data_IF_071648834409
#
_entry.id   IF_071648834409
#
_cell.length_a   1.000
_cell.length_b   1.000
_cell.length_c   1.000
_cell.angle_alpha   90.00
_cell.angle_beta   90.00
_cell.angle_gamma   90.00
#
_symmetry.space_group_name_H-M   'P 1'
#
loop_
_entity.id
_entity.type
_entity.pdbx_description
1 polymer ?
#
# COMPACT_ATOMS: atom_id res chain seq x y z
N UNK A 1 -15.59 11.94 -34.62
CA UNK A 1 -14.78 11.61 -33.22
C UNK A 1 -16.03 11.97 -32.50
N UNK A 2 -16.85 10.78 -31.62
CA UNK A 2 -18.16 11.48 -30.47
C UNK A 2 -17.42 12.69 -30.14
N UNK A 3 -18.19 13.49 -29.93
CA UNK A 3 -18.07 15.00 -29.34
C UNK A 3 -18.31 14.67 -27.33
N UNK A 4 -17.15 13.82 -26.99
CA UNK A 4 -16.91 13.31 -25.75
C UNK A 4 -16.38 14.53 -24.70
N UNK A 5 -16.87 14.62 -23.55
CA UNK A 5 -16.33 15.65 -22.83
C UNK A 5 -14.80 15.51 -22.09
N UNK A 6 -14.30 14.38 -22.51
CA UNK A 6 -13.21 14.07 -21.80
C UNK A 6 -12.72 12.47 -22.73
N UNK A 7 -11.39 12.43 -22.93
CA UNK A 7 -10.98 11.39 -22.99
C UNK A 7 -10.52 10.13 -22.51
N UNK A 8 -10.80 10.31 -20.99
CA UNK A 8 -10.48 9.10 -20.00
C UNK A 8 -11.15 10.27 -18.50
N UNK A 9 -11.57 9.62 -17.51
CA UNK A 9 -12.18 9.64 -16.41
C UNK A 9 -11.79 9.01 -15.12
N UNK A 10 -11.15 9.26 -14.15
CA UNK A 10 -10.62 8.79 -13.11
C UNK A 10 -11.27 9.00 -12.03
N UNK A 11 -12.09 7.84 -11.40
CA UNK A 11 -13.24 7.68 -10.14
C UNK A 11 -12.37 7.50 -8.93
N UNK A 12 -12.42 8.52 -8.13
CA UNK A 12 -12.05 8.43 -6.70
C UNK A 12 -10.49 8.98 -7.18
N UNK A 13 -10.10 9.92 -6.15
CA UNK A 13 -8.48 10.92 -6.29
C UNK A 13 -7.96 10.13 -4.85
N UNK A 14 -7.70 8.91 -4.81
CA UNK A 14 -6.85 8.48 -3.60
C UNK A 14 -5.68 8.47 -4.43
N UNK A 15 -4.28 7.97 -3.55
CA UNK A 15 -3.45 7.78 -4.54
C UNK A 15 -2.58 7.12 -5.71
N UNK A 16 -2.92 6.41 -5.82
CA UNK A 16 -3.45 5.48 -6.74
C UNK A 16 -4.24 6.16 -8.10
N UNK A 17 -5.45 6.53 -7.60
CA UNK A 17 -6.36 7.60 -9.13
C UNK A 17 -5.04 9.07 -9.22
N UNK A 18 -4.65 9.40 -8.78
CA UNK A 18 -4.46 10.74 -8.99
C UNK A 18 -2.67 10.39 -9.77
N UNK A 19 -2.24 9.44 -9.32
CA UNK A 19 -0.94 8.92 -10.28
C UNK A 19 -1.95 8.24 -11.31
N UNK A 20 -2.70 7.18 -11.39
CA UNK A 20 -3.53 7.31 -13.33
C UNK A 20 -3.74 8.45 -13.85
N UNK A 21 -4.38 9.27 -13.37
CA UNK A 21 -4.90 10.72 -13.70
C UNK A 21 -3.56 11.26 -14.27
N UNK A 22 -2.83 11.73 -13.39
CA UNK A 22 -1.74 12.60 -14.00
C UNK A 22 -0.86 11.37 -14.86
N UNK A 23 -0.88 10.13 -14.32
CA UNK A 23 -0.23 9.18 -16.04
C UNK A 23 -1.05 9.46 -17.77
N UNK A 24 -2.04 9.22 -17.32
CA UNK A 24 -3.14 9.68 -18.34
C UNK A 24 -3.03 11.19 -19.31
N UNK A 25 -3.08 12.28 -17.87
CA UNK A 25 -3.12 13.68 -18.47
C UNK A 25 -1.52 13.65 -19.43
N UNK A 26 -0.57 13.12 -18.74
CA UNK A 26 0.91 13.46 -19.04
C UNK A 26 0.95 12.55 -20.79
N UNK A 27 0.12 11.46 -21.16
CA UNK A 27 -0.39 10.85 -21.97
C UNK A 27 -0.69 11.92 -22.99
N UNK A 28 -1.46 12.85 -22.71
CA UNK A 28 -2.19 14.12 -23.80
C UNK A 28 -3.53 13.45 -23.86
N UNK A 29 -4.11 12.62 -23.23
CA UNK A 29 -5.71 12.83 -22.71
C UNK A 29 -6.01 13.85 -22.27
N UNK A 30 -7.65 14.54 -22.84
CA UNK A 30 -8.01 15.17 -21.52
C UNK A 30 -8.39 14.41 -20.50
N UNK A 31 -8.00 14.45 -19.61
CA UNK A 31 -8.50 13.72 -18.31
C UNK A 31 -9.31 14.56 -16.80
N UNK A 32 -10.78 13.86 -16.48
CA UNK A 32 -10.98 14.52 -15.28
C UNK A 32 -10.89 13.36 -14.32
N UNK A 33 -10.17 14.06 -12.90
CA UNK A 33 -10.57 13.17 -11.73
C UNK A 33 -11.93 13.57 -10.86
N UNK A 34 -12.75 12.54 -10.51
CA UNK A 34 -14.08 12.88 -9.82
C UNK A 34 -14.44 12.00 -8.24
N UNK A 35 -14.13 13.35 -7.53
CA UNK A 35 -13.73 12.74 -5.82
C UNK A 35 -15.17 13.20 -5.25
N UNK A 36 -15.51 12.11 -4.34
CA UNK A 36 -16.62 12.60 -3.41
C UNK A 36 -16.57 13.21 -2.32
N UNK A 37 -15.01 13.45 -1.85
CA UNK A 37 -14.69 13.91 -0.95
C UNK A 37 -15.09 15.67 -1.08
N UNK A 38 -14.29 16.52 0.03
CA UNK A 38 -13.91 17.71 -0.18
C UNK A 38 -12.40 17.86 -0.27
N UNK A 39 -11.44 17.03 -0.36
CA UNK A 39 -10.06 16.69 -0.51
C UNK A 39 -9.75 15.07 -1.31
N UNK A 40 -8.28 15.71 -1.74
CA UNK A 40 -7.89 14.52 -2.51
C UNK A 40 -6.81 13.49 -1.05
N UNK A 41 -6.48 12.38 -2.24
CA UNK A 41 -5.27 11.91 -1.15
C UNK A 41 -6.16 10.58 -0.67
N UNK A 42 -7.22 10.11 -0.30
CA UNK A 42 -7.58 8.98 0.40
C UNK A 42 -7.01 8.81 1.50
N UNK A 43 -6.96 7.29 1.78
CA UNK A 43 -5.98 7.19 3.14
C UNK A 43 -4.94 7.51 2.86
N UNK A 44 -4.35 8.44 1.96
CA UNK A 44 -3.16 9.19 2.13
C UNK A 44 -2.74 9.99 2.07
N UNK A 45 -4.08 10.54 2.89
CA UNK A 45 -4.46 11.99 2.74
C UNK A 45 -3.92 12.60 4.06
N UNK A 46 -3.63 14.03 4.51
CA UNK A 46 -3.04 14.40 5.82
C UNK A 46 -4.34 15.76 5.94
N UNK A 47 -5.19 15.85 6.69
CA UNK A 47 -5.78 16.64 6.57
C UNK A 47 -6.00 17.56 7.56
N UNK A 48 -6.64 18.42 8.31
CA UNK A 48 -6.80 19.28 9.51
C UNK A 48 -8.19 18.97 9.60
N UNK A 49 -8.12 18.38 10.79
CA UNK A 49 -9.13 17.97 11.79
C UNK A 49 -9.63 18.71 13.07
N UNK A 50 -8.98 19.44 13.45
CA UNK A 50 -8.74 20.18 14.83
C UNK A 50 -7.91 21.43 14.28
N UNK A 51 -8.47 22.82 14.76
CA UNK A 51 -7.72 23.80 14.39
C UNK A 51 -6.51 24.15 14.36
N UNK A 52 -5.40 24.01 14.24
CA UNK A 52 -4.21 24.42 14.30
C UNK A 52 -3.48 22.93 14.38
N UNK A 53 -3.85 21.80 13.69
CA UNK A 53 -3.41 20.11 13.89
C UNK A 53 -3.74 19.68 12.81
N UNK A 54 -3.24 18.97 12.02
CA UNK A 54 -2.69 18.07 10.94
C UNK A 54 -2.67 16.58 11.54
N UNK A 55 -3.29 15.78 10.62
CA UNK A 55 -4.03 14.26 11.08
C UNK A 55 -3.72 13.48 9.50
N UNK A 56 -2.81 12.53 9.15
CA UNK A 56 -3.19 11.55 8.78
C UNK A 56 -4.02 10.62 8.90
N UNK A 57 -5.00 10.68 7.66
CA UNK A 57 -5.95 9.90 7.76
C UNK A 57 -5.92 8.38 8.20
N UNK A 58 -5.10 7.76 7.32
CA UNK A 58 -4.37 6.11 7.64
C UNK A 58 -2.87 5.69 7.43
N UNK A 59 -3.34 6.02 6.26
CA UNK A 59 -1.29 5.65 5.97
C UNK A 59 -0.40 6.77 6.76
N UNK A 60 0.53 6.66 7.04
CA UNK A 60 1.51 7.68 7.57
C UNK A 60 3.07 7.71 7.64
N UNK A 61 3.55 6.45 6.94
CA UNK A 61 4.94 6.28 6.68
C UNK A 61 5.02 5.57 4.90
N UNK A 62 5.89 6.10 4.22
CA UNK A 62 6.34 5.52 3.15
C UNK A 62 7.01 4.28 3.50
N UNK A 63 6.88 3.11 2.35
CA UNK A 63 7.55 2.22 1.97
C UNK A 63 7.97 1.77 0.75
N UNK A 64 9.41 1.43 0.86
CA UNK A 64 9.64 1.57 -0.46
C UNK A 64 8.68 1.31 -1.55
N UNK A 65 9.61 1.25 -2.53
CA UNK A 65 8.68 2.01 -3.88
C UNK A 65 10.01 1.26 -4.91
N UNK A 66 9.93 1.17 -5.87
CA UNK A 66 10.54 0.70 -7.48
C UNK A 66 10.62 2.68 -7.46
N UNK A 67 12.44 2.50 -7.71
CA UNK A 67 13.58 3.70 -7.81
C UNK A 67 12.85 4.14 -9.01
N UNK A 68 12.71 3.44 -10.41
CA UNK A 68 11.77 3.97 -11.71
C UNK A 68 10.72 4.44 -11.43
N UNK A 69 9.98 4.21 -10.45
CA UNK A 69 8.35 4.99 -10.00
C UNK A 69 8.45 6.40 -9.77
N UNK A 70 9.84 6.62 -8.35
CA UNK A 70 9.90 7.36 -7.36
C UNK A 70 10.24 8.53 -8.41
N UNK A 71 11.13 8.09 -9.46
CA UNK A 71 11.67 9.20 -10.53
C UNK A 71 10.68 9.58 -11.55
N UNK A 72 10.12 8.52 -11.67
CA UNK A 72 9.21 9.10 -12.90
C UNK A 72 8.01 10.01 -12.34
N UNK A 73 7.64 9.62 -11.31
CA UNK A 73 6.88 10.56 -10.49
C UNK A 73 7.62 12.09 -9.92
N UNK A 74 8.46 12.15 -9.67
CA UNK A 74 9.27 13.28 -8.69
C UNK A 74 8.90 12.78 -7.62
N UNK A 75 8.65 11.79 -6.91
CA UNK A 75 8.67 11.36 -5.30
C UNK A 75 9.55 10.80 -4.56
N UNK A 76 10.99 11.05 -4.93
CA UNK A 76 12.32 10.98 -4.86
C UNK A 76 12.79 12.62 -4.09
N UNK A 77 11.74 13.36 -4.82
CA UNK A 77 12.39 14.65 -4.29
C UNK A 77 11.78 15.46 -3.08
N UNK A 78 10.44 14.31 -2.52
CA UNK A 78 10.16 15.33 -1.50
C UNK A 78 10.59 15.05 -0.26
N UNK A 79 10.55 16.64 0.34
CA UNK A 79 11.45 16.40 2.13
C UNK A 79 10.99 15.50 2.85
N UNK A 80 11.59 14.23 3.22
CA UNK A 80 11.86 13.51 4.12
C UNK A 80 12.09 14.29 5.78
N UNK A 81 11.34 13.32 6.70
CA UNK A 81 12.22 13.65 7.76
C UNK A 81 12.92 12.39 8.23
N UNK A 82 14.11 12.73 9.01
CA UNK A 82 15.09 11.90 9.26
C UNK A 82 15.51 11.27 10.67
N UNK A 83 14.33 10.73 11.14
CA UNK A 83 14.71 10.01 12.61
C UNK A 83 15.79 9.05 12.90
N UNK A 84 16.40 9.55 14.12
CA UNK A 84 17.50 8.40 14.24
C UNK A 84 16.23 7.04 14.80
N UNK A 85 15.74 7.14 15.78
CA UNK A 85 14.61 5.96 16.25
C UNK A 85 13.30 6.53 14.74
N UNK A 86 13.52 5.06 14.06
CA UNK A 86 12.29 5.31 13.02
C UNK A 86 10.78 3.99 14.06
N UNK A 87 10.95 3.25 14.35
CA UNK A 87 10.16 2.73 15.10
C UNK A 87 10.30 1.80 16.83
N UNK A 88 9.71 2.10 17.78
CA UNK A 88 9.71 1.89 19.23
C UNK A 88 8.38 1.07 19.44
N UNK A 89 8.56 -0.44 19.39
CA UNK A 89 7.64 -1.59 19.98
C UNK A 89 8.05 -1.88 21.47
N UNK A 90 6.79 -1.25 22.13
CA UNK A 90 6.87 -1.59 23.55
C UNK A 90 6.03 -2.89 23.89
N UNK A 91 6.56 -3.34 25.00
CA UNK A 91 5.92 -5.10 25.33
C UNK A 91 5.67 -4.50 26.23
N UNK A 92 5.10 -5.37 27.64
CA UNK A 92 4.25 -5.48 28.78
C UNK A 92 5.67 -4.99 29.58
N UNK A 93 5.04 -4.49 30.92
CA UNK A 93 5.78 -3.82 32.09
C UNK A 93 7.15 -4.53 32.49
N UNK A 94 8.47 -4.15 32.30
CA UNK A 94 9.26 -4.61 32.17
C UNK A 94 9.92 -5.18 31.76
N UNK A 95 9.47 -5.82 29.98
CA UNK A 95 10.23 -6.18 28.90
C UNK A 95 10.80 -5.02 28.16
N UNK A 96 12.05 -5.32 27.82
CA UNK A 96 13.16 -4.44 26.83
C UNK A 96 12.22 -4.37 25.70
N UNK A 97 12.38 -2.43 25.46
CA UNK A 97 11.52 -2.76 24.03
C UNK A 97 12.33 -3.17 22.99
N UNK A 98 11.53 -2.88 21.90
CA UNK A 98 12.02 -2.90 20.42
C UNK A 98 12.30 -1.82 19.70
N UNK A 99 13.49 -1.01 19.77
CA UNK A 99 13.88 0.19 18.88
C UNK A 99 14.27 -0.26 17.92
N UNK A 100 13.82 0.07 16.37
CA UNK A 100 14.39 0.35 15.31
C UNK A 100 15.04 1.28 15.03
N UNK A 101 16.29 1.59 15.25
CA UNK A 101 17.19 2.49 14.82
C UNK A 101 17.61 2.42 13.44
N UNK A 102 17.02 4.03 12.67
CA UNK A 102 18.09 3.83 11.09
C UNK A 102 19.32 3.72 11.21
N UNK A 103 20.37 3.46 11.97
CA UNK A 103 21.89 3.45 11.92
C UNK A 103 22.10 1.88 12.06
N UNK A 104 22.34 1.44 11.60
CA UNK A 104 22.63 -0.17 11.40
C UNK A 104 23.33 -0.86 12.57
N UNK A 105 24.65 -0.13 12.88
CA UNK A 105 25.47 -0.30 13.64
C UNK A 105 24.41 -0.37 15.28
N UNK A 106 24.21 0.82 15.57
CA UNK A 106 23.27 0.92 16.57
C UNK A 106 22.08 -0.11 16.64
N UNK A 107 21.30 -0.84 15.29
CA UNK A 107 20.46 -1.19 15.43
C UNK A 107 21.17 -2.60 16.30
N UNK A 108 22.47 -3.39 15.41
CA UNK A 108 22.37 -4.14 15.67
C UNK A 108 22.87 -4.45 17.49
N UNK A 109 23.74 -3.39 17.55
CA UNK A 109 24.19 -3.47 18.97
C UNK A 109 23.09 -3.20 20.32
N UNK A 110 22.05 -2.10 19.70
CA UNK A 110 20.52 -2.29 20.57
C UNK A 110 20.30 -4.33 20.74
N UNK A 111 19.94 -4.76 19.24
CA UNK A 111 19.59 -6.01 19.80
C UNK A 111 20.26 -6.87 20.11
N UNK A 112 21.73 -6.97 19.89
CA UNK A 112 22.56 -7.86 21.16
C UNK A 112 22.46 -7.35 22.09
N UNK A 113 22.70 -6.30 22.57
CA UNK A 113 22.62 -5.91 24.54
C UNK A 113 21.47 -6.53 25.02
N UNK A 114 20.00 -5.95 24.14
CA UNK A 114 18.81 -6.17 25.41
C UNK A 114 18.04 -7.26 24.35
N UNK A 115 18.35 -7.98 23.84
CA UNK A 115 17.62 -8.77 22.90
C UNK A 115 18.62 -10.48 22.49
N UNK A 116 19.71 -10.56 23.17
CA UNK A 116 20.97 -11.26 22.81
C UNK A 116 21.57 -11.60 21.06
N UNK A 117 22.37 -12.43 21.64
CA UNK A 117 22.91 -12.13 19.92
C UNK A 117 22.02 -13.56 19.04
N UNK A 118 21.15 -14.25 19.77
CA UNK A 118 19.86 -14.85 19.01
C UNK A 118 18.95 -14.00 17.90
N UNK A 119 18.60 -13.13 18.84
CA UNK A 119 17.94 -12.07 18.30
C UNK A 119 18.81 -11.53 16.96
N UNK A 120 19.96 -10.95 16.76
CA UNK A 120 20.22 -10.44 15.99
C UNK A 120 20.49 -11.49 14.59
N UNK A 121 21.05 -12.88 15.19
CA UNK A 121 21.33 -14.26 14.23
C UNK A 121 19.95 -14.13 13.44
N UNK A 122 18.46 -14.43 13.96
CA UNK A 122 17.29 -14.28 13.74
C UNK A 122 16.72 -13.47 12.98
N UNK A 123 17.06 -12.25 13.22
CA UNK A 123 16.58 -11.35 12.34
C UNK A 123 17.42 -11.51 10.79
N UNK A 124 18.26 -11.27 11.17
CA UNK A 124 19.60 -11.46 9.76
C UNK A 124 18.74 -12.82 9.17
N UNK A 125 18.58 -13.81 9.70
CA UNK A 125 18.11 -15.50 9.17
C UNK A 125 16.69 -14.94 8.11
N UNK A 126 15.70 -13.97 9.27
CA UNK A 126 14.49 -13.57 8.75
C UNK A 126 14.61 -13.02 7.18
N UNK A 127 15.74 -11.80 7.41
CA UNK A 127 16.04 -10.85 5.99
C UNK A 127 16.71 -11.99 4.88
N UNK A 128 17.13 -12.85 5.33
CA UNK A 128 17.48 -13.86 4.29
C UNK A 128 16.43 -14.71 3.83
N UNK A 129 15.88 -14.79 4.25
CA UNK A 129 14.57 -15.90 4.23
C UNK A 129 13.70 -14.91 3.22
N UNK A 130 13.70 -13.75 3.43
CA UNK A 130 12.48 -12.89 2.60
C UNK A 130 13.35 -12.45 1.18
N UNK A 131 14.64 -12.72 0.93
CA UNK A 131 15.13 -13.07 -0.42
C UNK A 131 13.97 -13.36 -1.66
N UNK A 132 14.53 -14.75 -1.38
CA UNK A 132 13.81 -15.71 -2.91
C UNK A 132 12.08 -14.85 -2.56
N UNK A 133 11.55 -15.33 -1.51
CA UNK A 133 10.12 -14.46 -1.29
C UNK A 133 9.68 -13.05 -2.34
N UNK A 134 10.82 -11.87 -2.29
CA UNK A 134 11.09 -10.68 -2.26
C UNK A 134 10.54 -10.26 -4.10
N UNK A 135 11.30 -11.51 -4.34
CA UNK A 135 12.09 -11.38 -5.91
C UNK A 135 10.73 -12.37 -6.78
N UNK A 136 9.92 -13.13 -6.30
CA UNK A 136 8.75 -14.52 -6.45
C UNK A 136 7.80 -13.22 -6.09
N UNK A 137 7.54 -12.25 -5.89
CA UNK A 137 6.58 -11.12 -5.28
C UNK A 137 6.37 -10.24 -6.69
N UNK A 138 7.79 -9.86 -7.23
CA UNK A 138 7.96 -8.82 -7.63
C UNK A 138 7.85 -7.49 -7.43
N UNK A 139 7.63 -7.16 -6.50
CA UNK A 139 7.15 -5.88 -6.06
C UNK A 139 7.78 -4.23 -6.45
N UNK A 140 8.56 -4.82 -6.94
CA UNK A 140 9.77 -3.69 -7.69
C UNK A 140 9.58 -3.62 -8.94
N UNK A 141 9.10 -4.92 -9.70
CA UNK A 141 9.15 -4.73 -11.03
C UNK A 141 7.89 -3.90 -11.71
N UNK A 142 8.34 -2.80 -12.21
CA UNK A 142 7.91 -2.12 -12.83
C UNK A 142 7.40 -1.99 -14.33
N UNK A 143 5.82 -1.88 -14.40
CA UNK A 143 5.20 -2.50 -15.84
C UNK A 143 5.28 -3.44 -16.34
N UNK A 144 5.73 -4.61 -15.17
CA UNK A 144 5.57 -5.77 -15.32
C UNK A 144 3.90 -6.93 -14.72
N UNK A 145 3.35 -7.69 -15.55
CA UNK A 145 2.18 -8.92 -14.85
C UNK A 145 3.02 -9.56 -13.53
N UNK A 146 1.49 -9.49 -12.87
CA UNK A 146 2.23 -10.57 -11.39
C UNK A 146 2.36 -11.43 -11.91
N UNK A 147 3.70 -12.43 -11.01
CA UNK A 147 4.16 -13.47 -11.77
C UNK A 147 3.25 -14.66 -11.35
N UNK A 148 2.84 -15.84 -12.72
CA UNK A 148 2.24 -16.67 -12.05
C UNK A 148 2.63 -17.50 -10.81
N UNK A 149 2.54 -18.76 -10.31
CA UNK A 149 2.85 -19.64 -9.40
C UNK A 149 4.52 -20.75 -9.86
N UNK A 150 4.39 -20.27 -11.21
CA UNK A 150 5.65 -21.59 -11.95
C UNK A 150 6.40 -20.61 -11.57
N UNK A 151 6.42 -18.86 -12.58
CA UNK A 151 7.21 -18.37 -12.50
C UNK A 151 7.93 -17.72 -10.87
N UNK A 152 7.18 -17.91 -10.00
CA UNK A 152 7.44 -17.46 -9.36
C UNK A 152 8.77 -18.61 -8.18
N UNK A 153 8.08 -19.50 -8.34
CA UNK A 153 8.98 -20.85 -8.20
C UNK A 153 10.58 -20.57 -9.23
N UNK A 154 10.45 -20.72 -9.97
CA UNK A 154 11.56 -20.16 -11.30
C UNK A 154 12.72 -19.12 -10.40
N UNK A 155 12.34 -18.21 -9.75
CA UNK A 155 12.96 -17.39 -9.01
C UNK A 155 13.99 -17.79 -8.34
N UNK A 156 13.84 -19.01 -7.46
CA UNK A 156 14.50 -19.89 -6.51
C UNK A 156 15.79 -20.15 -7.09
N UNK A 157 16.74 -19.44 -6.31
CA UNK A 157 18.16 -19.96 -6.83
C UNK A 157 18.79 -21.09 -6.45
N UNK A 158 18.29 -21.79 -5.47
CA UNK A 158 18.39 -22.77 -4.48
C UNK A 158 17.09 -23.76 -3.91
N UNK A 159 17.03 -24.89 -3.07
CA UNK A 159 15.74 -25.28 -2.61
C UNK A 159 15.56 -24.44 -1.66
N UNK A 160 16.28 -23.40 -0.83
CA UNK A 160 16.08 -22.98 0.57
C UNK A 160 15.37 -21.69 0.31
N UNK A 161 15.67 -21.12 -0.83
CA UNK A 161 14.84 -20.33 -1.39
C UNK A 161 13.34 -20.45 -2.55
N UNK A 162 13.54 -21.67 -3.14
CA UNK A 162 12.33 -22.64 -3.14
C UNK A 162 11.27 -22.86 -2.53
N UNK A 163 11.84 -23.33 -1.17
CA UNK A 163 11.18 -23.78 0.22
C UNK A 163 10.55 -22.06 0.77
N UNK A 164 11.17 -21.45 1.02
CA UNK A 164 10.58 -19.71 1.39
C UNK A 164 9.59 -19.20 0.68
N UNK A 165 9.74 -19.38 -0.40
CA UNK A 165 8.96 -18.98 -2.18
C UNK A 165 7.38 -19.69 -1.55
N UNK A 166 7.51 -21.44 -1.64
CA UNK A 166 6.23 -22.27 -0.97
C UNK A 166 5.79 -21.49 0.71
N UNK A 167 6.50 -21.23 1.38
CA UNK A 167 6.39 -20.66 2.71
C UNK A 167 5.54 -19.46 2.60
N UNK A 168 6.33 -18.44 1.85
CA UNK A 168 5.46 -16.82 1.71
C UNK A 168 4.32 -17.51 1.12
N UNK A 169 3.87 -18.37 0.02
CA UNK A 169 2.27 -18.52 -0.90
C UNK A 169 1.34 -19.03 0.20
N UNK A 170 1.89 -20.58 0.81
CA UNK A 170 1.13 -21.30 1.34
C UNK A 170 0.94 -21.63 3.02
N UNK A 171 2.05 -20.86 3.77
CA UNK A 171 2.42 -21.16 5.28
C UNK A 171 2.37 -19.59 5.58
N UNK A 172 2.08 -19.90 7.28
CA UNK A 172 1.37 -18.78 8.07
C UNK A 172 3.34 -17.73 8.54
N UNK A 173 2.50 -16.47 9.24
CA UNK A 173 4.11 -15.51 9.20
C UNK A 173 4.54 -16.36 10.53
N UNK A 174 3.68 -16.72 11.48
CA UNK A 174 3.81 -17.32 12.74
C UNK A 174 5.08 -18.40 12.19
N UNK A 175 5.04 -19.35 11.35
CA UNK A 175 5.44 -20.27 10.94
C UNK A 175 7.12 -20.10 10.84
N UNK A 176 7.14 -18.44 10.35
CA UNK A 176 8.19 -18.08 9.71
C UNK A 176 8.97 -17.23 11.09
N UNK A 177 8.17 -17.17 11.83
CA UNK A 177 8.71 -16.43 12.64
C UNK A 177 9.01 -17.34 14.30
N UNK A 178 8.63 -18.31 14.10
CA UNK A 178 8.70 -19.40 15.08
C UNK A 178 9.85 -20.08 15.02
N UNK A 179 10.46 -19.87 13.76
CA UNK A 179 11.70 -20.66 12.97
C UNK A 179 13.36 -19.99 13.18
N UNK A 180 13.07 -18.63 13.23
CA UNK A 180 13.87 -17.55 13.14
C UNK A 180 14.34 -17.38 14.77
N UNK A 181 12.92 -17.07 15.41
CA UNK A 181 13.28 -16.29 16.64
C UNK A 181 12.43 -17.33 17.89
N UNK A 182 12.92 -18.47 18.16
CA UNK A 182 12.36 -19.46 18.60
C UNK A 182 11.76 -19.55 20.60
N UNK A 183 12.81 -18.38 20.78
CA UNK A 183 12.63 -17.90 22.23
C UNK A 183 11.25 -16.71 22.51
N UNK A 184 9.78 -17.52 22.55
CA UNK A 184 9.38 -16.95 22.70
C UNK A 184 8.78 -16.01 23.36
N UNK A 185 9.43 -16.32 25.14
CA UNK A 185 9.31 -15.51 26.09
C UNK A 185 10.27 -14.20 26.30
N UNK A 186 11.34 -14.58 25.60
CA UNK A 186 12.84 -13.20 25.11
C UNK A 186 12.48 -12.64 24.00
N UNK A 187 11.55 -12.76 23.15
CA UNK A 187 11.94 -12.52 21.85
C UNK A 187 9.96 -11.91 21.69
N UNK A 188 9.44 -12.17 23.09
CA UNK A 188 8.10 -11.74 22.66
C UNK A 188 7.99 -10.46 21.84
N UNK A 189 8.25 -8.94 22.30
CA UNK A 189 8.51 -7.89 21.76
C UNK A 189 8.44 -7.74 20.49
N UNK A 190 9.58 -8.80 19.69
CA UNK A 190 9.90 -8.52 18.02
C UNK A 190 9.00 -9.29 17.71
N UNK A 191 8.64 -10.33 18.23
CA UNK A 191 7.76 -11.48 17.27
C UNK A 191 6.51 -10.86 17.27
N UNK A 192 6.52 -9.98 18.38
CA UNK A 192 4.99 -8.80 17.82
C UNK A 192 5.21 -7.90 16.61
N UNK A 193 6.07 -6.96 17.26
CA UNK A 193 6.01 -6.29 15.71
C UNK A 193 6.72 -7.00 14.78
N UNK A 194 6.53 -8.23 14.09
CA UNK A 194 6.87 -8.84 13.11
C UNK A 194 5.36 -9.42 12.90
N UNK A 195 4.93 -9.91 13.79
CA UNK A 195 3.45 -10.51 13.43
C UNK A 195 2.65 -8.81 13.18
N UNK A 196 2.82 -7.78 13.43
CA UNK A 196 1.73 -6.72 13.36
C UNK A 196 2.30 -6.56 11.52
N UNK A 197 3.32 -6.35 10.89
CA UNK A 197 3.85 -6.16 9.93
C UNK A 197 2.86 -7.38 8.61
N UNK A 198 2.81 -8.39 9.40
CA UNK A 198 2.25 -9.86 8.52
C UNK A 198 0.82 -9.26 8.18
N UNK A 199 0.22 -8.51 9.24
CA UNK A 199 -1.45 -8.46 9.16
C UNK A 199 -1.52 -7.14 8.79
N UNK A 200 -0.72 -6.18 8.50
CA UNK A 200 -1.60 -4.83 7.74
C UNK A 200 -1.79 -4.55 6.83
N UNK A 201 -1.68 -5.68 5.83
CA UNK A 201 -2.34 -5.76 4.52
C UNK A 201 -3.41 -7.07 4.17
N UNK A 202 -3.97 -7.22 4.89
CA UNK A 202 -5.05 -8.65 5.46
C UNK A 202 -6.24 -8.31 6.59
N UNK A 203 -7.15 -8.47 6.24
CA UNK A 203 -8.32 -9.26 6.98
C UNK A 203 -7.85 -10.61 7.98
N UNK A 204 -6.86 -10.49 8.01
CA UNK A 204 -6.58 -12.49 8.77
C UNK A 204 -5.57 -12.14 9.61
N UNK A 205 -5.47 -12.91 10.39
CA UNK A 205 -4.42 -13.23 11.16
C UNK A 205 -3.16 -13.50 10.87
N UNK A 206 -1.79 -13.56 11.67
CA UNK A 206 -0.69 -13.89 11.65
C UNK A 206 -0.33 -15.49 11.57
N UNK A 207 -0.85 -16.24 12.00
CA UNK A 207 -1.21 -17.39 11.70
C UNK A 207 -2.04 -17.94 10.63
N UNK A 208 -2.65 -17.05 10.04
CA UNK A 208 -3.40 -17.42 8.42
C UNK A 208 -2.50 -18.14 7.95
N UNK A 209 -2.99 -19.13 6.75
CA UNK A 209 -1.70 -19.23 5.19
C UNK A 209 -2.10 -18.18 5.09
N UNK A 210 -1.12 -17.81 4.24
CA UNK A 210 -0.53 -16.26 3.04
C UNK A 210 -0.43 -15.51 3.72
N UNK A 211 -0.47 -15.21 5.17
CA UNK A 211 -0.06 -14.04 5.88
C UNK A 211 1.37 -13.72 6.02
N UNK A 212 2.61 -14.77 5.83
CA UNK A 212 3.68 -14.97 5.70
C UNK A 212 3.82 -14.47 4.27
N UNK A 213 3.40 -14.28 3.21
CA UNK A 213 3.23 -13.23 1.97
C UNK A 213 3.59 -11.66 2.46
N UNK A 214 2.72 -10.92 3.23
CA UNK A 214 2.65 -9.68 4.45
C UNK A 214 3.87 -9.29 4.51
N UNK A 215 4.55 -10.43 5.27
CA UNK A 215 5.93 -10.74 6.08
C UNK A 215 6.88 -10.46 5.15
N UNK A 216 6.94 -11.16 4.10
CA UNK A 216 7.77 -11.11 3.17
C UNK A 216 7.63 -9.40 1.88
N UNK A 217 6.29 -9.53 1.71
CA UNK A 217 6.39 -7.99 1.51
C UNK A 217 6.93 -6.61 2.05
N UNK A 218 6.88 -7.01 3.51
CA UNK A 218 7.34 -5.75 4.58
C UNK A 218 8.69 -5.66 5.08
N UNK A 219 9.20 -7.08 4.91
CA UNK A 219 10.86 -7.00 4.74
C UNK A 219 11.38 -6.62 3.77
N UNK A 220 10.20 -6.67 2.39
CA UNK A 220 11.58 -6.39 1.10
C UNK A 220 12.00 -4.38 0.93
N UNK A 221 13.03 -4.67 0.75
CA UNK A 221 13.92 -3.33 0.04
C UNK A 221 14.22 -3.82 -1.01
N UNK A 222 14.59 -2.55 -2.49
CA UNK A 222 15.07 -2.72 -3.33
C UNK A 222 16.79 -2.72 -3.58
N UNK A 223 17.54 -3.36 -4.00
CA UNK A 223 18.81 -4.05 -3.86
C UNK A 223 19.90 -2.56 -3.93
N UNK A 224 19.26 -1.20 -4.31
CA UNK A 224 19.43 -0.04 -4.25
C UNK A 224 19.30 1.07 -3.22
N UNK A 225 18.13 0.63 -2.43
CA UNK A 225 17.98 0.88 -0.89
C UNK A 225 18.18 -0.15 0.32
N UNK A 226 18.53 0.96 1.43
CA UNK A 226 18.01 0.09 2.89
C UNK A 226 17.31 0.71 3.54
N UNK A 227 16.77 2.01 2.95
CA UNK A 227 15.51 2.46 3.61
C UNK A 227 13.83 1.73 4.05
N UNK A 228 13.88 1.42 4.95
CA UNK A 228 12.74 0.39 5.10
C UNK A 228 11.41 1.57 5.25
N UNK A 229 11.29 2.85 5.60
CA UNK A 229 10.25 3.37 6.10
C UNK A 229 10.90 4.70 5.63
N UNK A 230 10.39 5.88 5.74
CA UNK A 230 10.30 7.39 5.31
C UNK A 230 9.14 7.43 5.38
N UNK A 231 9.08 9.03 6.71
CA UNK A 231 8.29 9.83 7.03
C UNK A 231 8.65 10.72 6.11
N UNK A 232 7.28 11.78 5.71
CA UNK A 232 7.72 13.07 4.57
C UNK A 232 7.18 13.94 5.49
N UNK A 233 7.80 15.00 5.29
CA UNK A 233 7.79 16.67 5.87
C UNK A 233 6.62 16.87 5.65
N UNK A 234 5.48 17.29 6.85
CA UNK A 234 4.11 17.62 6.40
C UNK A 234 2.98 16.64 6.39
N UNK A 235 3.59 15.50 6.70
CA UNK A 235 2.93 14.30 6.89
C UNK A 235 2.29 13.13 5.01
N UNK A 236 2.04 12.24 5.33
CA UNK A 236 1.99 11.31 3.80
C UNK A 236 1.29 12.09 2.96
N UNK A 237 0.28 13.08 3.56
CA UNK A 237 -0.60 13.92 2.88
C UNK A 237 0.63 14.80 1.26
N UNK A 238 1.74 14.80 1.69
CA UNK A 238 2.27 15.65 0.55
C UNK A 238 3.06 14.53 -0.47
N UNK A 239 2.80 13.31 -0.36
CA UNK A 239 2.73 12.35 -1.74
C UNK A 239 1.65 13.07 -2.39
N UNK A 240 0.62 12.12 -2.08
CA UNK A 240 -0.92 13.02 -2.60
C UNK A 240 -0.87 13.88 -3.45
N UNK A 241 -0.50 14.98 -2.32
CA UNK A 241 -0.79 16.53 -2.75
C UNK A 241 0.53 16.76 -4.03
N UNK A 242 2.00 16.23 -4.25
CA UNK A 242 2.31 16.58 -5.16
C UNK A 242 1.73 15.74 -6.72
N UNK A 243 1.24 14.27 -6.22
CA UNK A 243 0.76 13.94 -7.21
C UNK A 243 -0.63 14.82 -7.96
N UNK A 244 -1.05 15.46 -7.08
CA UNK A 244 -2.22 16.19 -7.44
C UNK A 244 -1.76 17.68 -8.63
N UNK A 245 -0.74 18.33 -7.67
CA UNK A 245 0.07 19.01 -8.60
C UNK A 245 0.61 18.94 -9.71
N UNK A 246 1.48 17.67 -9.97
CA UNK A 246 1.93 16.39 -11.10
C UNK A 246 0.63 16.60 -12.38
N UNK A 247 -0.90 16.08 -11.66
CA UNK A 247 -1.67 15.91 -12.51
C UNK A 247 -2.06 17.40 -12.94
N UNK A 248 -2.66 18.34 -12.44
CA UNK A 248 -3.36 19.90 -12.41
C UNK A 248 -2.55 20.71 -13.28
N UNK A 249 -1.00 21.08 -13.09
CA UNK A 249 0.08 21.66 -13.55
C UNK A 249 0.25 21.10 -15.39
N UNK A 250 -0.42 20.28 -15.68
CA UNK A 250 -0.71 19.99 -17.03
C UNK A 250 -1.58 19.89 -17.88
N UNK A 251 -2.82 20.58 -17.19
CA UNK A 251 -3.65 21.14 -17.45
C UNK A 251 -5.28 19.63 -17.29
N UNK A 252 -4.96 18.66 -16.15
CA UNK A 252 -5.82 18.20 -15.92
C UNK A 252 -7.01 18.57 -14.98
N UNK A 253 -8.10 18.20 -15.15
CA UNK A 253 -8.82 18.80 -13.96
C UNK A 253 -9.64 17.73 -12.49
N UNK A 254 -9.53 18.22 -11.49
CA UNK A 254 -10.02 17.12 -10.49
C UNK A 254 -11.58 18.30 -10.41
N UNK A 255 -12.53 17.59 -10.09
CA UNK A 255 -13.61 17.51 -9.11
C UNK A 255 -14.04 17.20 -8.39
N UNK A 256 -14.56 18.17 -6.95
CA UNK A 256 -14.84 17.89 -5.75
C UNK A 256 -16.17 17.74 -5.32
N UNK A 257 -16.65 16.81 -4.32
CA UNK A 257 -17.91 16.93 -3.76
C UNK A 257 -18.41 15.64 -4.90
N UNK A 258 -18.16 15.28 -6.34
CA UNK A 258 -18.51 14.99 -7.11
C UNK A 258 -18.59 13.14 -7.23
N UNK A 259 -19.40 12.52 -6.70
CA UNK A 259 -19.71 11.19 -6.42
C UNK A 259 -20.58 10.60 -7.78
N UNK A 260 -19.53 10.12 -7.93
CA UNK A 260 -20.05 8.66 -9.70
C UNK A 260 -20.79 7.67 -8.92
N UNK A 261 -22.42 7.75 -9.39
CA UNK A 261 -22.91 6.72 -8.66
C UNK A 261 -23.54 5.34 -9.78
N UNK A 262 -22.82 5.74 -11.18
CA UNK A 262 -22.71 4.40 -12.22
C UNK A 262 -21.87 4.69 -13.50
N UNK A 263 -21.33 3.86 -13.78
CA UNK A 263 -20.35 3.74 -15.24
C UNK A 263 -21.32 2.98 -15.71
N UNK A 264 -21.40 4.36 -16.62
CA UNK A 264 -22.47 3.73 -18.47
C UNK A 264 -21.90 2.76 -18.80
N UNK A 265 -22.73 2.17 -19.94
CA UNK A 265 -21.92 0.86 -20.51
C UNK A 265 -23.13 0.93 -21.80
N UNK A 266 -22.74 0.95 -22.91
CA UNK A 266 -23.19 1.05 -24.11
C UNK A 266 -22.92 -0.53 -24.98
N UNK A 267 -23.74 -1.64 -25.43
CA UNK A 267 -23.29 -2.26 -25.83
C UNK A 267 -22.07 -3.36 -25.04
N UNK A 268 -20.63 -3.08 -25.61
CA UNK A 268 -20.02 -3.83 -24.42
C UNK A 268 -18.63 -2.68 -24.58
N UNK A 269 -18.71 -1.36 -24.58
CA UNK A 269 -18.37 -0.06 -24.25
C UNK A 269 -18.67 0.79 -23.43
N UNK A 270 -17.66 1.26 -22.34
CA UNK A 270 -18.07 2.31 -21.71
C UNK A 270 -18.46 3.60 -22.44
N UNK A 271 -18.93 4.65 -21.92
CA UNK A 271 -19.52 5.72 -22.33
C UNK A 271 -19.04 6.99 -21.62
N UNK A 272 -19.05 6.58 -20.27
CA UNK A 272 -18.82 7.80 -19.55
C UNK A 272 -19.24 7.00 -17.75
N UNK A 273 -19.82 8.28 -17.53
CA UNK A 273 -20.00 8.06 -15.88
C UNK A 273 -21.39 8.60 -15.85
N UNK A 274 -22.25 8.70 -14.62
CA UNK A 274 -23.73 9.30 -13.85
C UNK A 274 -23.05 9.64 -12.68
N UNK A 275 -23.10 10.96 -12.72
CA UNK A 275 -23.24 11.71 -10.77
C UNK A 275 -24.10 11.89 -10.13
N UNK A 276 -24.42 12.21 -8.63
CA UNK A 276 -25.10 11.80 -8.40
C UNK A 276 -26.31 12.67 -8.17
N UNK A 277 -25.74 13.80 -8.78
CA UNK A 277 -27.42 14.88 -9.07
C UNK A 277 -27.39 14.55 -10.37
N UNK A 278 -27.46 13.08 -11.66
CA UNK A 278 -27.67 12.90 -12.36
C UNK A 278 -27.23 13.39 -13.75
N UNK A 279 -26.61 14.29 -13.90
CA UNK A 279 -25.64 14.81 -14.89
C UNK A 279 -25.01 13.65 -14.98
N UNK A 280 -24.22 13.67 -16.32
CA UNK A 280 -23.10 12.54 -16.74
C UNK A 280 -22.20 13.47 -17.21
N UNK A 281 -21.11 12.72 -17.32
CA UNK A 281 -19.68 12.96 -18.24
C UNK A 281 -18.99 11.84 -18.65
N UNK A 282 -18.80 12.37 -19.92
CA UNK A 282 -18.42 11.43 -21.57
C UNK A 282 -17.34 11.21 -21.35
N UNK A 283 -16.78 10.08 -21.46
CA UNK A 283 -15.31 9.33 -21.67
C UNK A 283 -15.41 8.09 -22.31
N UNK A 284 -14.70 7.52 -23.58
CA UNK A 284 -14.34 6.08 -24.09
C UNK A 284 -13.64 5.37 -22.90
N UNK A 285 -13.01 6.08 -22.01
CA UNK A 285 -11.84 5.39 -21.07
C UNK A 285 -12.26 5.90 -19.38
N UNK A 286 -12.79 5.02 -18.68
CA UNK A 286 -13.13 4.74 -16.98
C UNK A 286 -11.95 4.45 -16.19
N UNK A 287 -11.42 4.58 -15.61
CA UNK A 287 -10.28 4.09 -14.64
C UNK A 287 -10.90 4.47 -13.40
N UNK A 288 -11.64 3.46 -12.27
CA UNK A 288 -11.61 3.28 -11.42
C UNK A 288 -11.15 2.73 -9.89
N UNK A 289 -10.60 3.85 -9.29
CA UNK A 289 -9.61 3.24 -8.03
C UNK A 289 -10.39 3.30 -6.75
N UNK A 290 -11.50 3.00 -6.77
CA UNK A 290 -12.67 2.31 -5.86
C UNK A 290 -12.36 1.08 -5.76
N UNK A 291 -12.87 0.50 -4.18
CA UNK A 291 -12.49 -0.61 -4.27
C UNK A 291 -13.24 -1.78 -5.67
N UNK A 292 -12.93 -3.15 -5.80
CA UNK A 292 -13.90 -3.79 -6.98
C UNK A 292 -15.06 -4.59 -6.60
N UNK A 293 -14.92 -4.20 -5.67
CA UNK A 293 -16.62 -4.77 -4.92
C UNK A 293 -17.50 -3.98 -5.18
N UNK A 294 -17.17 -2.40 -4.76
CA UNK A 294 -18.14 -1.58 -5.04
C UNK A 294 -18.13 -1.40 -6.60
N UNK A 295 -17.14 -1.05 -7.43
CA UNK A 295 -17.16 -0.89 -8.67
C UNK A 295 -17.91 -1.94 -9.67
N UNK A 296 -17.93 -3.12 -9.64
CA UNK A 296 -18.45 -4.59 -9.59
C UNK A 296 -19.57 -5.23 -9.30
N UNK A 297 -19.86 -4.19 -8.33
CA UNK A 297 -21.36 -4.63 -7.93
C UNK A 297 -22.62 -3.95 -7.84
N UNK A 298 -21.70 -2.33 -7.12
CA UNK A 298 -22.65 -1.28 -7.69
C UNK A 298 -22.99 -0.24 -8.59
N UNK A 299 -21.53 -0.21 -9.20
CA UNK A 299 -21.51 0.82 -10.50
C UNK A 299 -21.71 0.30 -11.59
N UNK A 300 -21.41 -0.65 -11.68
CA UNK A 300 -21.72 -1.43 -13.32
C UNK A 300 -22.92 -2.09 -12.94
N UNK A 301 -24.09 -2.13 -14.19
CA UNK A 301 -25.07 -2.59 -14.55
C UNK A 301 -24.54 -4.29 -14.27
N UNK A 302 -25.27 -5.02 -13.36
CA UNK A 302 -25.26 -6.70 -13.23
C UNK A 302 -25.06 -7.29 -14.83
N UNK A 303 -25.83 -6.78 -15.55
CA UNK A 303 -25.54 -7.61 -17.27
C UNK A 303 -24.54 -7.33 -18.08
N UNK A 304 -23.62 -6.27 -17.53
CA UNK A 304 -22.45 -6.29 -18.06
C UNK A 304 -20.92 -6.73 -16.93
N UNK A 305 -20.99 -7.40 -15.99
CA UNK A 305 -20.10 -7.78 -15.72
C UNK A 305 -20.49 -9.27 -15.79
N UNK A 306 -18.95 -10.14 -15.60
CA UNK A 306 -19.06 -11.91 -15.78
C UNK A 306 -19.36 -12.17 -14.40
N UNK A 307 -20.58 -12.66 -14.29
CA UNK A 307 -21.49 -13.59 -12.83
C UNK A 307 -19.96 -13.85 -12.05
N UNK A 308 -19.02 -15.19 -12.41
CA UNK A 308 -18.06 -15.35 -11.75
C UNK A 308 -16.80 -14.44 -11.54
N UNK A 309 -16.69 -13.13 -11.87
CA UNK A 309 -16.52 -11.94 -11.47
C UNK A 309 -16.50 -11.43 -10.58
N UNK A 310 -17.88 -11.37 -10.03
CA UNK A 310 -18.74 -10.67 -9.11
C UNK A 310 -19.23 -11.85 -7.97
N UNK A 311 -18.68 -12.98 -8.62
CA UNK A 311 -18.64 -14.40 -7.05
C UNK A 311 -17.43 -13.87 -6.76
N UNK A 312 -16.34 -14.00 -6.97
CA UNK A 312 -15.23 -13.74 -6.64
C UNK A 312 -14.72 -12.68 -5.95
N UNK A 313 -15.38 -11.56 -6.21
CA UNK A 313 -15.36 -10.28 -5.37
C UNK A 313 -16.03 -10.28 -3.89
N UNK A 314 -17.47 -10.93 -4.37
CA UNK A 314 -18.38 -10.54 -3.28
C UNK A 314 -18.25 -11.57 -2.40
N UNK A 315 -17.37 -12.63 -2.54
CA UNK A 315 -16.48 -13.23 -1.31
C UNK A 315 -15.54 -12.32 -0.64
N UNK A 316 -15.44 -11.88 -0.38
CA UNK A 316 -14.28 -11.11 0.12
C UNK A 316 -14.78 -10.51 1.66
N UNK A 317 -13.84 -10.80 2.37
CA UNK A 317 -14.21 -10.42 4.15
C UNK A 317 -13.85 -9.31 4.60
N UNK A 318 -14.73 -8.09 4.35
CA UNK A 318 -14.47 -7.13 4.89
C UNK A 318 -14.19 -6.61 6.69
N UNK A 319 -14.66 -7.59 7.02
CA UNK A 319 -14.98 -7.34 8.67
C UNK A 319 -13.69 -6.85 9.53
N UNK A 320 -12.51 -6.45 8.97
CA UNK A 320 -11.82 -6.68 9.76
C UNK A 320 -11.66 -4.97 10.28
N UNK A 321 -11.87 -4.27 11.53
CA UNK A 321 -11.83 -3.02 11.85
C UNK A 321 -10.78 -2.43 12.27
N UNK A 322 -10.46 -1.14 11.72
CA UNK A 322 -9.39 -0.24 12.32
C UNK A 322 -9.59 0.81 12.80
N UNK A 323 -9.61 0.82 13.98
CA UNK A 323 -9.87 2.67 14.33
C UNK A 323 -8.76 3.46 15.32
N UNK A 324 -8.66 4.85 14.28
CA UNK A 324 -7.80 5.68 14.58
C UNK A 324 -8.53 6.65 15.67
N UNK A 325 -7.68 6.68 17.15
CA UNK A 325 -7.89 8.17 17.61
C UNK A 325 -7.12 9.18 17.79
N UNK A 326 -7.25 10.11 17.43
CA UNK A 326 -6.81 11.48 17.30
C UNK A 326 -6.80 12.21 18.56
N UNK A 327 -5.37 12.72 19.38
CA UNK A 327 -5.50 13.97 20.57
C UNK A 327 -4.77 14.91 20.20
N UNK A 328 -5.39 16.33 20.27
CA UNK A 328 -4.61 17.34 19.87
C UNK A 328 -3.79 17.24 21.12
N UNK A 329 -2.61 17.94 21.89
CA UNK A 329 -2.31 18.15 23.24
C UNK A 329 -1.45 19.26 23.44
N UNK A 330 -2.09 20.58 23.95
CA UNK A 330 -1.73 21.88 24.16
C UNK A 330 -0.96 21.74 25.06
N UNK A 331 0.19 21.93 25.09
CA UNK A 331 1.03 22.16 26.05
C UNK A 331 0.96 23.59 26.65
#
# INVERSE_FOLDING_TARGET
MSDTNYDAIVVGAGHNGLTAAAILQRAGLRTVCLEANTYAGGMAATVELIDGFRYEIAGSVQFPMAAELAKDLGLDTLPAVEPDVMSTNIGEHGEEPMIFYRDPVRLMTHLSDKHGLNAVTGMADLIGWSRGPAKALGRFDVRQPPKTLDEMYACAVDDNERRAIHEMLFGSAMDVIDRYLPDRDKHAVMRGMLAFLAVNSTYRGPYTPGSAACLAFALAVPDDSTAMMTKLRGGIGALTEHLRELFVSQGGEIRFRTKVEEILVTGRQVTGVRLRDESTASAPIVVSNLSPDITLTELIAPEHVPAQLVSRVSGRDHRASFVQIHFALVS
#
